data_IF_307750548671
#
_entry.id   IF_307750548671
#
_cell.length_a   1.000
_cell.length_b   1.000
_cell.length_c   1.000
_cell.angle_alpha   90.00
_cell.angle_beta   90.00
_cell.angle_gamma   90.00
#
_symmetry.space_group_name_H-M   'P 1'
#
loop_
_entity.id
_entity.type
_entity.pdbx_description
1 polymer ?
#
# COMPACT_ATOMS: atom_id res chain seq x y z
N UNK A 1 -18.33 33.75 14.85
CA UNK A 1 -16.60 33.90 14.82
C UNK A 1 -15.78 32.65 15.20
N UNK A 2 -15.94 31.90 14.28
CA UNK A 2 -15.32 30.32 14.79
C UNK A 2 -13.72 30.25 13.94
N UNK A 3 -12.73 30.54 15.27
CA UNK A 3 -11.31 30.33 14.46
C UNK A 3 -11.55 28.55 14.13
N UNK A 4 -11.00 28.46 12.54
CA UNK A 4 -10.29 27.65 12.19
C UNK A 4 -8.83 27.11 12.52
N UNK A 5 -8.64 26.11 13.62
CA UNK A 5 -7.80 25.42 13.61
C UNK A 5 -6.51 24.99 12.22
N UNK A 6 -5.86 25.79 11.72
CA UNK A 6 -4.87 25.39 11.22
C UNK A 6 -3.50 24.50 11.80
N UNK A 7 -3.69 23.29 11.48
CA UNK A 7 -3.00 22.68 12.28
C UNK A 7 -1.96 22.13 10.78
N UNK A 8 -0.94 23.11 10.90
CA UNK A 8 0.63 22.86 10.12
C UNK A 8 1.03 21.65 10.50
N UNK A 9 0.44 20.84 10.15
CA UNK A 9 1.43 19.47 9.69
C UNK A 9 2.12 19.27 8.52
N UNK A 10 3.32 19.03 8.32
CA UNK A 10 4.07 18.94 7.32
C UNK A 10 3.51 18.09 6.10
N UNK A 11 3.07 18.63 5.05
CA UNK A 11 2.49 17.14 3.98
C UNK A 11 4.08 16.79 3.72
N UNK A 12 4.32 15.89 3.95
CA UNK A 12 5.75 14.86 3.30
C UNK A 12 5.48 14.37 2.07
N UNK A 13 5.19 15.11 0.90
CA UNK A 13 5.63 15.08 -0.51
C UNK A 13 6.98 13.84 -0.45
N UNK A 14 6.23 12.79 -0.45
CA UNK A 14 6.95 11.86 -0.94
C UNK A 14 7.13 11.45 -2.15
N UNK A 15 8.18 11.94 -3.17
CA UNK A 15 8.54 11.53 -4.51
C UNK A 15 8.88 10.06 -4.20
N UNK A 16 7.99 9.30 -5.58
CA UNK A 16 7.87 7.77 -5.50
C UNK A 16 7.64 7.13 -4.45
N UNK A 17 6.17 6.93 -4.20
CA UNK A 17 5.40 5.83 -3.73
C UNK A 17 6.27 4.66 -2.44
N UNK A 18 7.31 5.09 -2.01
CA UNK A 18 8.22 4.76 -0.71
C UNK A 18 7.77 5.59 0.23
N UNK A 19 6.88 5.00 1.03
CA UNK A 19 7.08 5.75 2.28
C UNK A 19 8.30 5.76 3.15
N UNK A 20 9.29 6.68 2.75
CA UNK A 20 10.34 6.93 3.21
C UNK A 20 10.42 7.39 4.93
N UNK A 21 10.03 6.34 5.87
CA UNK A 21 10.62 6.91 6.79
C UNK A 21 11.60 7.26 7.11
N UNK A 22 11.75 8.74 7.47
CA UNK A 22 13.56 9.13 7.67
C UNK A 22 13.98 8.31 9.21
N UNK A 23 14.87 7.63 8.94
CA UNK A 23 15.86 6.80 9.97
C UNK A 23 15.07 5.26 10.30
N UNK A 24 14.29 5.12 9.73
CA UNK A 24 13.19 3.53 10.00
C UNK A 24 14.46 2.77 9.45
N UNK A 25 15.32 2.99 8.14
CA UNK A 25 15.74 1.95 7.36
C UNK A 25 17.19 2.12 8.16
N UNK A 26 17.40 2.87 8.49
CA UNK A 26 18.82 3.03 9.44
C UNK A 26 19.10 2.45 10.28
N UNK A 27 17.70 2.20 11.32
CA UNK A 27 17.47 1.54 13.02
C UNK A 27 17.48 0.22 12.31
N UNK A 28 16.88 0.13 11.26
CA UNK A 28 16.49 -1.67 10.97
C UNK A 28 17.85 -2.46 10.55
N UNK A 29 18.89 -1.45 9.32
CA UNK A 29 20.16 -2.15 9.09
C UNK A 29 20.80 -1.91 10.28
N UNK A 30 20.90 -1.12 11.46
CA UNK A 30 21.78 -1.07 12.42
C UNK A 30 21.45 -2.43 13.65
N UNK A 31 20.36 -3.03 13.57
CA UNK A 31 19.85 -4.03 14.35
C UNK A 31 18.69 -3.53 15.48
N UNK A 32 18.24 -2.28 15.19
CA UNK A 32 17.74 -1.39 16.32
C UNK A 32 16.53 -1.36 15.87
N UNK A 33 15.92 -2.51 16.52
CA UNK A 33 14.56 -3.03 16.12
C UNK A 33 13.32 -2.11 16.88
N UNK A 34 14.14 -1.90 18.12
CA UNK A 34 13.02 -0.94 18.98
C UNK A 34 12.96 0.10 18.21
N UNK A 35 13.78 1.13 18.13
CA UNK A 35 14.16 2.08 17.51
C UNK A 35 13.30 2.26 16.26
N UNK A 36 13.28 0.98 15.01
CA UNK A 36 12.62 1.27 13.61
C UNK A 36 11.00 0.75 14.12
N UNK A 37 10.40 0.39 15.05
CA UNK A 37 9.17 -0.28 15.05
C UNK A 37 8.47 1.40 15.90
N UNK A 38 9.72 1.98 16.62
CA UNK A 38 9.02 3.30 17.30
C UNK A 38 8.97 4.82 15.63
N UNK A 39 9.92 4.49 15.56
CA UNK A 39 9.95 5.27 13.91
C UNK A 39 8.82 5.07 12.90
N UNK A 40 8.41 3.95 12.78
CA UNK A 40 7.83 3.45 11.91
C UNK A 40 6.11 4.01 12.79
N UNK A 41 5.93 3.45 14.01
CA UNK A 41 4.71 3.68 14.71
C UNK A 41 4.41 5.19 14.41
N UNK A 42 4.98 6.17 14.56
CA UNK A 42 5.37 7.18 14.41
C UNK A 42 4.43 8.33 13.04
N UNK A 43 5.41 7.63 12.36
CA UNK A 43 4.44 7.79 10.80
C UNK A 43 3.67 7.10 10.57
N UNK A 44 2.76 6.10 11.45
CA UNK A 44 1.33 5.48 10.85
C UNK A 44 0.24 6.54 10.94
N UNK A 45 -0.68 6.85 10.23
CA UNK A 45 -1.59 7.81 9.81
C UNK A 45 -2.43 7.70 10.72
N UNK A 46 -3.21 8.47 11.95
CA UNK A 46 -4.49 7.89 13.36
C UNK A 46 -5.56 7.53 12.30
N UNK A 47 -5.39 7.83 11.14
CA UNK A 47 -7.23 7.50 10.52
C UNK A 47 -6.29 7.25 9.29
N UNK A 48 -7.07 6.37 8.70
CA UNK A 48 -6.91 5.59 7.31
C UNK A 48 -8.02 5.51 6.08
N UNK A 49 -8.46 5.61 5.50
CA UNK A 49 -9.49 5.53 4.62
C UNK A 49 -9.61 4.56 3.71
N UNK A 50 -10.98 3.83 3.67
CA UNK A 50 -11.10 2.95 2.35
C UNK A 50 -11.66 3.40 1.12
N UNK A 51 -11.85 3.64 0.62
CA UNK A 51 -12.56 4.11 -0.87
C UNK A 51 -13.14 2.70 -1.79
N UNK A 52 -14.44 2.71 -1.32
CA UNK A 52 -14.98 1.24 -1.90
C UNK A 52 -16.17 1.71 -3.32
N UNK A 53 -16.30 1.39 -4.65
CA UNK A 53 -16.45 1.42 -5.55
C UNK A 53 -17.81 0.80 -5.51
N UNK A 54 -19.40 1.32 -5.96
CA UNK A 54 -20.46 1.16 -6.23
C UNK A 54 -20.58 1.01 -7.80
N UNK A 55 -22.24 0.44 -8.08
CA UNK A 55 -22.44 1.29 -9.04
C UNK A 55 -22.04 0.19 -10.74
N UNK A 56 -21.04 -1.15 -9.97
CA UNK A 56 -20.29 -2.00 -11.16
C UNK A 56 -21.73 -3.04 -11.68
N UNK A 57 -21.98 -3.69 -10.65
CA UNK A 57 -23.07 -4.86 -11.09
C UNK A 57 -23.70 -5.03 -9.11
N UNK A 58 -25.25 -5.58 -9.31
CA UNK A 58 -25.70 -5.60 -8.65
C UNK A 58 -25.09 -6.90 -7.29
N UNK A 59 -24.69 -7.55 -8.25
CA UNK A 59 -23.84 -8.87 -7.08
C UNK A 59 -22.67 -8.24 -6.61
N UNK A 60 -21.76 -7.63 -7.36
CA UNK A 60 -20.36 -7.30 -6.51
C UNK A 60 -21.00 -5.57 -5.39
N UNK A 61 -22.13 -4.97 -5.95
CA UNK A 61 -22.32 -4.16 -4.58
C UNK A 61 -22.43 -4.95 -3.32
N UNK A 62 -23.57 -6.37 -3.49
CA UNK A 62 -24.35 -6.37 -2.59
C UNK A 62 -22.78 -7.05 -1.35
N UNK A 63 -22.00 -8.29 -2.37
CA UNK A 63 -21.16 -8.49 -1.92
C UNK A 63 -20.57 -7.45 -1.16
N UNK A 64 -20.27 -6.23 -1.45
CA UNK A 64 -19.29 -4.99 -0.80
C UNK A 64 -20.22 -4.70 0.75
N UNK A 65 -21.54 -4.58 0.30
CA UNK A 65 -22.28 -4.25 1.24
C UNK A 65 -22.18 -5.26 2.57
N UNK A 66 -22.48 -6.01 2.31
CA UNK A 66 -22.29 -7.32 3.03
C UNK A 66 -21.11 -7.64 3.87
N UNK A 67 -19.73 -7.53 3.33
CA UNK A 67 -18.45 -6.83 4.00
C UNK A 67 -18.68 -5.89 4.89
N UNK A 68 -19.10 -4.88 4.42
CA UNK A 68 -19.44 -3.50 5.73
C UNK A 68 -20.13 -3.86 6.77
N UNK A 69 -21.22 -4.58 6.63
CA UNK A 69 -21.97 -5.14 7.73
C UNK A 69 -21.56 -6.27 8.39
N UNK A 70 -20.69 -7.18 7.77
CA UNK A 70 -20.12 -8.20 8.59
C UNK A 70 -18.76 -7.65 9.31
N UNK A 71 -18.38 -6.31 9.40
CA UNK A 71 -17.27 -5.97 9.56
C UNK A 71 -16.12 -6.91 9.29
N UNK A 72 -15.84 -6.71 8.46
CA UNK A 72 -14.86 -7.88 7.11
C UNK A 72 -14.58 -6.33 6.20
N UNK A 73 -12.94 -6.97 5.75
CA UNK A 73 -12.36 -6.45 4.90
C UNK A 73 -12.11 -7.09 3.54
N UNK A 74 -12.02 -6.80 2.70
CA UNK A 74 -11.52 -7.78 1.16
C UNK A 74 -9.72 -7.43 0.84
N UNK A 75 -9.36 -8.60 0.95
CA UNK A 75 -7.88 -8.91 0.72
C UNK A 75 -8.04 -9.00 -0.96
N UNK A 76 -6.99 -8.23 -1.87
CA UNK A 76 -7.14 -8.58 -2.79
C UNK A 76 -5.75 -9.44 -3.18
N UNK A 77 -5.62 -10.61 -4.30
CA UNK A 77 -4.12 -10.65 -4.55
C UNK A 77 -3.18 -9.76 -4.93
N UNK A 78 -2.21 -9.77 -4.87
CA UNK A 78 -1.47 -8.91 -5.49
C UNK A 78 -1.34 -8.52 -7.11
N UNK A 79 -1.45 -9.74 -7.70
CA UNK A 79 -1.44 -9.98 -8.98
C UNK A 79 -3.34 -9.36 -10.04
N UNK A 80 -3.69 -9.50 -9.13
CA UNK A 80 -5.08 -8.86 -9.38
C UNK A 80 -5.08 -6.89 -8.82
N UNK A 81 -3.58 -6.04 -9.08
CA UNK A 81 -3.75 -4.95 -9.21
C UNK A 81 -3.44 -4.40 -10.99
N UNK A 82 -3.95 -2.95 -11.18
CA UNK A 82 -3.84 -2.76 -12.33
C UNK A 82 -1.84 -2.15 -12.65
N UNK A 83 -1.61 -1.93 -11.71
CA UNK A 83 -0.28 -1.63 -11.70
C UNK A 83 0.71 -2.14 -11.51
N UNK A 84 1.51 -2.68 -12.37
CA UNK A 84 2.56 -3.87 -12.56
C UNK A 84 3.39 -3.32 -11.87
N UNK A 85 4.01 -2.09 -11.05
CA UNK A 85 4.88 -1.71 -10.47
C UNK A 85 4.95 -1.84 -8.89
N UNK A 86 3.42 -2.43 -8.57
CA UNK A 86 3.16 -2.29 -7.08
C UNK A 86 3.36 -3.82 -6.79
N UNK A 87 4.14 -4.66 -7.65
CA UNK A 87 4.08 -5.97 -7.47
C UNK A 87 6.15 -5.76 -7.26
N UNK A 88 6.43 -4.67 -8.17
CA UNK A 88 8.00 -4.98 -8.52
C UNK A 88 8.95 -4.26 -7.54
N UNK A 89 9.13 -4.01 -6.59
CA UNK A 89 9.41 -3.55 -5.24
C UNK A 89 10.83 -4.55 -4.78
N UNK A 90 11.23 -5.44 -5.68
CA UNK A 90 12.27 -5.64 -5.62
C UNK A 90 12.15 -6.12 -7.53
N UNK A 91 12.95 -5.39 -7.97
CA UNK A 91 13.74 -5.81 -8.99
C UNK A 91 15.26 -6.26 -8.99
N UNK A 92 15.41 -7.67 -9.39
CA UNK A 92 16.70 -7.96 -9.30
C UNK A 92 17.40 -7.39 -10.84
N UNK A 93 18.50 -7.40 -10.41
CA UNK A 93 19.16 -6.49 -11.83
C UNK A 93 20.40 -7.83 -11.85
N UNK A 94 20.00 -8.76 -12.51
CA UNK A 94 20.70 -10.38 -13.42
C UNK A 94 22.02 -10.06 -13.78
N UNK A 95 22.24 -8.99 -14.68
CA UNK A 95 23.63 -8.63 -15.28
C UNK A 95 24.54 -8.31 -13.92
N UNK A 96 24.41 -7.67 -12.62
CA UNK A 96 24.80 -7.03 -11.50
C UNK A 96 25.30 -8.35 -11.06
N UNK A 97 24.28 -9.55 -10.28
CA UNK A 97 24.40 -10.62 -9.99
C UNK A 97 25.34 -11.60 -10.87
N UNK A 98 25.10 -11.86 -12.01
CA UNK A 98 26.14 -12.21 -12.63
C UNK A 98 27.39 -11.60 -12.63
N UNK A 99 27.81 -10.05 -12.89
CA UNK A 99 28.85 -9.77 -12.62
C UNK A 99 29.60 -9.61 -11.51
N UNK A 100 28.56 -10.07 -10.34
CA UNK A 100 28.89 -10.29 -8.61
C UNK A 100 29.51 -12.11 -8.48
N UNK A 101 29.56 -13.22 -9.45
CA UNK A 101 29.81 -13.98 -9.93
C UNK A 101 28.93 -15.43 -9.09
N UNK A 102 27.56 -14.60 -9.31
CA UNK A 102 26.31 -15.93 -9.03
C UNK A 102 25.85 -16.09 -10.30
N UNK A 103 25.85 -17.82 -10.11
CA UNK A 103 25.53 -18.77 -11.14
C UNK A 103 24.17 -18.78 -11.61
N UNK A 104 23.87 -18.72 -12.93
CA UNK A 104 22.62 -18.78 -13.00
C UNK A 104 21.53 -19.97 -12.61
N UNK A 105 22.23 -20.69 -11.81
CA UNK A 105 20.73 -21.58 -10.52
C UNK A 105 20.57 -20.34 -9.59
N UNK A 106 21.55 -19.54 -9.19
CA UNK A 106 20.89 -19.05 -7.79
C UNK A 106 20.17 -18.26 -8.57
N UNK A 107 20.88 -17.24 -9.47
CA UNK A 107 19.41 -16.25 -10.25
C UNK A 107 18.00 -17.01 -10.49
N UNK A 108 18.27 -18.06 -10.40
CA UNK A 108 16.58 -18.53 -11.21
C UNK A 108 16.01 -19.06 -9.83
N UNK A 109 16.79 -19.33 -8.97
CA UNK A 109 15.76 -19.66 -7.43
C UNK A 109 15.47 -18.76 -6.90
N UNK A 110 16.49 -17.28 -7.09
CA UNK A 110 15.79 -16.41 -5.72
C UNK A 110 14.66 -15.61 -7.02
N UNK A 111 14.60 -15.94 -8.31
CA UNK A 111 13.48 -15.91 -9.15
C UNK A 111 12.05 -16.19 -8.79
N UNK A 112 12.21 -17.68 -8.68
CA UNK A 112 11.45 -18.35 -8.16
C UNK A 112 10.37 -18.52 -6.57
N UNK A 113 11.76 -17.63 -5.77
CA UNK A 113 11.20 -17.21 -4.59
C UNK A 113 10.72 -15.98 -4.15
N UNK A 114 10.76 -14.88 -4.85
CA UNK A 114 10.25 -13.53 -5.64
C UNK A 114 8.71 -14.41 -6.18
N UNK A 115 8.86 -14.70 -6.88
CA UNK A 115 7.41 -15.57 -7.79
C UNK A 115 6.54 -16.10 -6.64
N UNK A 116 7.21 -17.14 -6.23
CA UNK A 116 6.11 -17.59 -4.61
C UNK A 116 6.21 -16.97 -3.60
N UNK A 117 6.71 -15.53 -3.45
CA UNK A 117 5.97 -14.73 -2.25
C UNK A 117 5.02 -13.91 -3.08
N UNK A 118 5.29 -13.65 -4.00
CA UNK A 118 3.84 -12.31 -4.95
C UNK A 118 2.90 -13.27 -4.81
N UNK A 119 2.89 -14.54 -5.82
CA UNK A 119 1.72 -15.01 -6.03
C UNK A 119 0.90 -15.17 -4.86
N UNK A 120 1.35 -15.30 -3.45
CA UNK A 120 0.55 -15.29 -1.76
C UNK A 120 -0.27 -14.57 -1.27
N UNK A 121 0.67 -13.32 -1.70
CA UNK A 121 0.33 -12.27 -1.25
C UNK A 121 -1.15 -11.67 -1.23
N UNK A 122 -1.64 -11.09 -0.12
CA UNK A 122 -3.40 -10.94 -0.25
C UNK A 122 -3.17 -9.58 0.28
N UNK A 123 -3.19 -8.13 0.03
CA UNK A 123 -3.39 -6.76 0.16
C UNK A 123 -4.11 -5.97 0.18
N UNK A 124 -4.73 -5.49 1.29
CA UNK A 124 -5.56 -4.39 1.44
C UNK A 124 -5.27 -2.83 1.11
N UNK A 125 -5.78 -1.95 0.52
CA UNK A 125 -5.12 -0.79 0.60
C UNK A 125 -5.87 0.14 0.91
N UNK A 126 -5.50 0.96 1.66
CA UNK A 126 -5.90 2.12 2.57
C UNK A 126 -5.59 3.46 1.75
N UNK A 127 -5.93 4.42 1.98
CA UNK A 127 -5.80 5.98 1.82
C UNK A 127 -5.23 6.87 2.78
N UNK A 128 -3.96 7.36 3.10
CA UNK A 128 -4.11 8.49 3.97
C UNK A 128 -4.60 9.52 3.82
N UNK A 129 -4.90 10.15 2.90
CA UNK A 129 -5.86 11.07 2.47
C UNK A 129 -7.16 11.73 2.76
N UNK A 130 -7.59 12.17 3.13
CA UNK A 130 -8.67 12.33 3.94
C UNK A 130 -10.29 11.96 2.85
N UNK A 131 -11.46 11.35 3.46
CA UNK A 131 -12.54 11.78 2.44
C UNK A 131 -13.07 12.28 2.21
N UNK A 132 -12.60 13.97 1.78
CA UNK A 132 -12.59 14.92 1.00
C UNK A 132 -11.85 14.88 0.01
N UNK A 133 -10.78 14.18 -0.18
CA UNK A 133 -10.36 13.73 -1.27
C UNK A 133 -10.58 13.54 -2.78
N UNK A 134 -10.53 14.56 -4.05
CA UNK A 134 -11.50 14.27 -4.63
C UNK A 134 -10.80 13.55 -5.87
N UNK A 135 -9.97 13.11 -5.88
CA UNK A 135 -9.27 12.50 -7.11
C UNK A 135 -9.62 11.01 -6.29
N UNK A 136 -9.45 10.26 -4.83
CA UNK A 136 -9.63 9.41 -4.45
C UNK A 136 -11.29 8.79 -4.71
N UNK A 137 -12.02 9.75 -5.13
CA UNK A 137 -13.79 9.27 -5.09
C UNK A 137 -13.57 9.19 -6.71
N UNK A 138 -12.83 10.03 -7.18
CA UNK A 138 -12.71 9.45 -9.00
C UNK A 138 -11.98 8.31 -9.40
N UNK A 139 -11.10 7.93 -8.74
CA UNK A 139 -10.46 6.25 -8.89
C UNK A 139 -10.78 5.52 -8.50
N UNK A 140 -11.04 5.84 -7.20
CA UNK A 140 -11.21 4.20 -6.24
C UNK A 140 -12.90 4.32 -5.50
N UNK A 141 -13.61 5.24 -6.10
CA UNK A 141 -14.88 5.17 -5.99
C UNK A 141 -15.94 5.01 -6.60
N UNK A 142 -15.70 4.71 -8.18
CA UNK A 142 -16.30 4.53 -9.39
C UNK A 142 -16.91 5.91 -9.78
N UNK A 143 -16.31 6.77 -9.96
CA UNK A 143 -16.65 8.37 -10.23
C UNK A 143 -17.61 9.08 -9.09
N UNK A 144 -17.29 8.66 -8.00
CA UNK A 144 -17.94 9.35 -6.87
C UNK A 144 -19.39 8.50 -6.38
N UNK A 145 -19.48 6.96 -7.08
CA UNK A 145 -20.62 6.38 -6.82
C UNK A 145 -20.82 4.81 -5.77
N UNK A 146 -19.47 5.54 -5.28
CA UNK A 146 -18.97 4.53 -3.53
C UNK A 146 -19.21 5.28 -2.33
N UNK A 147 -18.64 4.60 -1.66
CA UNK A 147 -18.50 4.88 -0.18
C UNK A 147 -16.79 4.86 0.41
N UNK A 148 -16.95 6.01 1.39
CA UNK A 148 -15.26 5.81 2.23
C UNK A 148 -16.26 5.54 3.80
N UNK A 149 -14.94 4.50 4.18
CA UNK A 149 -14.83 3.84 5.39
C UNK A 149 -13.57 4.17 6.17
N UNK A 150 -13.47 5.04 7.33
CA UNK A 150 -12.65 5.08 8.46
C UNK A 150 -11.92 4.22 9.17
#
# INVERSE_FOLDING_TARGET
MLALAQTDQPIVETERGLMNIPNYSEALFRGNLNEAFRVKREAIPTKIYKFIPLGISEEADRNKLSTLENDELWFSPISSFNDPYEYMGLHIDNEKLNRAGYGDELISAVHEVLKAIGGQGLVCCFSAADYRAAPMWAYYANLSKGFCVE
#
